data_IF_271448091398
#
_entry.id   IF_271448091398
#
_cell.length_a   1.000
_cell.length_b   1.000
_cell.length_c   1.000
_cell.angle_alpha   90.00
_cell.angle_beta   90.00
_cell.angle_gamma   90.00
#
_symmetry.space_group_name_H-M   'P 1'
#
loop_
_entity.id
_entity.type
_entity.pdbx_description
1 polymer ?
#
# COMPACT_ATOMS: atom_id res chain seq x y z
N UNK A 1 -16.80 18.58 1.12
CA UNK A 1 -15.18 18.86 2.14
C UNK A 1 -13.61 18.82 1.63
N UNK A 2 -12.88 20.21 1.39
CA UNK A 2 -12.24 20.15 0.72
C UNK A 2 -11.00 19.39 1.49
N UNK A 3 -10.24 17.95 0.62
CA UNK A 3 -9.07 17.78 1.60
C UNK A 3 -8.30 18.53 2.16
N UNK A 4 -7.73 18.88 3.22
CA UNK A 4 -6.73 19.95 3.46
C UNK A 4 -5.24 19.21 2.58
N UNK A 5 -4.53 19.68 1.71
CA UNK A 5 -2.90 19.13 1.39
C UNK A 5 -2.59 18.42 2.13
N UNK A 6 -1.75 18.70 3.66
CA UNK A 6 -1.06 17.69 4.25
C UNK A 6 -2.11 16.80 4.71
N UNK A 7 -3.31 16.74 4.71
CA UNK A 7 -4.06 15.22 5.24
C UNK A 7 -4.11 14.24 3.83
N UNK A 8 -4.03 14.64 2.83
CA UNK A 8 -4.09 13.90 1.58
C UNK A 8 -2.47 13.43 1.09
N UNK A 9 -1.09 14.41 1.94
CA UNK A 9 0.01 14.00 2.32
C UNK A 9 0.03 12.86 2.87
N UNK A 10 0.23 12.96 4.02
CA UNK A 10 -0.58 11.52 5.00
C UNK A 10 -1.04 10.78 4.57
N UNK A 11 -1.81 10.60 3.75
CA UNK A 11 -2.79 9.80 3.20
C UNK A 11 -1.93 8.64 2.59
N UNK A 12 -1.32 9.41 1.71
CA UNK A 12 -0.35 8.78 0.67
C UNK A 12 1.03 7.76 1.20
N UNK A 13 1.70 8.63 1.76
CA UNK A 13 2.44 8.14 2.34
C UNK A 13 2.06 6.60 3.45
N UNK A 14 1.15 7.34 4.27
CA UNK A 14 0.45 6.04 4.86
C UNK A 14 -0.05 5.08 4.02
N UNK A 15 -0.68 5.07 2.68
CA UNK A 15 -1.12 3.74 1.37
C UNK A 15 0.30 3.27 1.24
N UNK A 16 1.30 3.86 1.29
CA UNK A 16 2.76 3.56 0.78
C UNK A 16 3.47 2.63 1.66
N UNK A 17 3.56 3.17 2.96
CA UNK A 17 3.63 2.12 4.09
C UNK A 17 2.99 0.86 4.53
N UNK A 18 1.82 0.78 4.18
CA UNK A 18 1.16 -0.03 4.44
C UNK A 18 0.90 -1.00 2.91
N UNK A 19 1.16 -0.82 2.26
CA UNK A 19 1.47 -1.69 0.63
C UNK A 19 2.71 -2.26 1.07
N UNK A 20 3.77 -1.20 1.70
CA UNK A 20 5.24 -2.50 2.06
C UNK A 20 5.23 -3.47 3.15
N UNK A 21 4.57 -3.17 3.60
CA UNK A 21 3.99 -3.49 5.24
C UNK A 21 2.92 -5.28 4.58
N UNK A 22 1.69 -5.01 3.75
CA UNK A 22 1.09 -5.73 3.08
C UNK A 22 2.44 -6.50 2.20
N UNK A 23 2.93 -5.93 1.37
CA UNK A 23 4.03 -7.01 0.83
C UNK A 23 4.86 -7.46 1.33
N UNK A 24 5.52 -7.35 2.45
CA UNK A 24 6.00 -8.15 3.22
C UNK A 24 5.77 -9.07 3.85
N UNK A 25 4.40 -9.12 4.63
CA UNK A 25 3.20 -10.16 5.22
C UNK A 25 2.49 -11.29 4.13
N UNK A 26 2.88 -10.87 2.99
CA UNK A 26 2.38 -11.51 1.97
C UNK A 26 3.81 -12.61 1.48
N UNK A 27 4.72 -12.12 1.48
CA UNK A 27 6.27 -12.90 1.21
C UNK A 27 6.26 -13.81 2.81
N UNK A 28 6.81 -13.27 3.88
CA UNK A 28 7.01 -14.00 4.96
C UNK A 28 6.01 -14.32 5.57
N UNK A 29 4.67 -14.65 4.99
CA UNK A 29 3.62 -15.13 6.01
C UNK A 29 3.30 -14.46 7.48
N UNK A 30 3.36 -13.39 7.59
CA UNK A 30 3.65 -12.59 8.77
C UNK A 30 1.94 -12.97 9.16
N UNK A 31 1.06 -12.83 8.74
CA UNK A 31 -0.82 -13.12 8.88
C UNK A 31 -1.30 -13.72 8.89
N UNK A 32 -0.62 -15.16 8.65
CA UNK A 32 -1.10 -16.91 8.62
C UNK A 32 -1.00 -17.26 9.76
N UNK A 33 -2.08 -17.33 10.88
CA UNK A 33 -2.06 -17.81 12.08
C UNK A 33 -2.21 -19.43 11.73
N UNK A 34 -0.84 -20.20 11.78
CA UNK A 34 -0.66 -21.64 11.76
C UNK A 34 -0.34 -22.44 10.62
N UNK A 35 0.55 -21.30 9.65
CA UNK A 35 1.28 -21.70 8.86
C UNK A 35 2.84 -21.48 8.93
N UNK A 36 3.44 -22.12 9.70
CA UNK A 36 5.12 -21.61 9.74
C UNK A 36 6.15 -22.54 8.54
N UNK A 37 5.26 -22.42 8.00
CA UNK A 37 5.82 -23.30 6.51
C UNK A 37 4.99 -22.80 5.32
N UNK A 38 5.88 -22.57 4.30
CA UNK A 38 5.12 -22.35 3.04
C UNK A 38 4.11 -21.14 2.61
N UNK A 39 4.30 -20.13 2.33
CA UNK A 39 2.95 -19.49 1.93
C UNK A 39 2.20 -20.30 0.45
N UNK A 40 0.97 -20.27 0.73
CA UNK A 40 0.39 -20.92 -0.23
C UNK A 40 0.44 -19.94 -1.88
N UNK A 41 0.77 -20.20 -2.95
CA UNK A 41 0.97 -18.97 -4.16
C UNK A 41 -0.21 -18.37 -4.39
N UNK A 42 -1.53 -18.77 -3.86
CA UNK A 42 -2.61 -18.07 -3.83
C UNK A 42 -2.98 -16.98 -2.98
N UNK A 43 -1.99 -17.04 -1.71
CA UNK A 43 -2.42 -16.26 -0.87
C UNK A 43 -1.14 -14.81 -0.86
N UNK A 44 -0.01 -15.50 -1.54
CA UNK A 44 0.76 -14.66 -2.04
C UNK A 44 0.28 -13.74 -3.30
N UNK A 45 -0.27 -14.40 -4.37
CA UNK A 45 -1.04 -13.11 -5.46
C UNK A 45 -1.58 -12.72 -4.84
N UNK A 46 -2.71 -13.00 -3.86
CA UNK A 46 -3.79 -12.08 -3.80
C UNK A 46 -3.12 -10.95 -3.12
N UNK A 47 -2.47 -11.20 -1.99
CA UNK A 47 -1.21 -10.09 -1.32
C UNK A 47 -0.93 -8.99 -2.14
N UNK A 48 -0.37 -9.94 -3.34
CA UNK A 48 0.84 -8.65 -3.62
C UNK A 48 -0.49 -7.81 -4.77
N UNK A 49 -1.60 -8.65 -5.22
CA UNK A 49 -2.20 -7.64 -6.03
C UNK A 49 -2.55 -6.42 -5.19
N UNK A 50 -2.92 -6.59 -4.05
CA UNK A 50 -3.95 -5.83 -2.79
C UNK A 50 -2.71 -4.71 -2.28
N UNK A 51 -1.68 -4.95 -2.35
CA UNK A 51 0.06 -4.33 -2.17
C UNK A 51 -0.15 -3.71 -2.99
N UNK A 52 -0.29 -3.90 -4.39
CA UNK A 52 0.17 -3.32 -5.74
C UNK A 52 -0.83 -2.08 -5.83
N UNK A 53 -2.22 -2.45 -5.71
CA UNK A 53 -3.34 -1.29 -5.51
C UNK A 53 -3.18 -0.17 -4.65
N UNK A 54 -2.55 -0.45 -3.67
CA UNK A 54 -2.55 0.05 -2.10
C UNK A 54 -1.17 1.13 -2.80
N UNK A 55 -0.28 0.61 -3.49
CA UNK A 55 0.83 1.78 -3.93
C UNK A 55 0.53 2.15 -5.00
N UNK A 56 -0.06 1.79 -6.09
CA UNK A 56 -0.82 2.99 -7.75
C UNK A 56 -1.28 3.95 -6.82
N UNK A 57 -2.41 3.34 -5.88
CA UNK A 57 -3.36 4.42 -5.55
C UNK A 57 -2.53 5.41 -4.53
N UNK A 58 -1.71 5.28 -3.90
CA UNK A 58 -1.10 6.19 -2.79
C UNK A 58 -0.19 7.37 -3.62
N UNK A 59 0.77 6.60 -4.69
CA UNK A 59 1.35 7.10 -6.07
C UNK A 59 0.74 8.00 -6.65
N UNK A 60 -0.34 8.07 -6.94
CA UNK A 60 -1.68 8.93 -7.93
C UNK A 60 -2.09 9.83 -7.05
N UNK A 61 -2.39 9.63 -5.86
CA UNK A 61 -3.20 10.42 -4.58
C UNK A 61 -1.32 11.87 -4.64
N UNK A 62 -0.29 11.12 -4.66
CA UNK A 62 0.67 12.08 -4.22
C UNK A 62 1.12 12.93 -5.32
N UNK A 63 1.62 11.89 -6.63
CA UNK A 63 1.46 12.83 -7.79
C UNK A 63 0.67 13.89 -8.29
N UNK A 64 -0.86 13.84 -7.99
CA UNK A 64 -1.84 14.85 -7.48
C UNK A 64 -1.48 16.10 -6.98
N UNK A 65 -0.63 15.20 -6.17
CA UNK A 65 -0.65 17.04 -4.97
C UNK A 65 0.57 17.22 -5.40
N UNK A 66 1.81 16.76 -5.77
CA UNK A 66 3.15 17.33 -6.60
C UNK A 66 2.37 18.29 -7.36
N UNK A 67 2.22 18.18 -8.15
CA UNK A 67 1.55 18.51 -9.68
C UNK A 67 0.70 20.00 -9.24
N UNK A 68 -0.05 20.20 -7.99
CA UNK A 68 -0.73 21.09 -7.36
C UNK A 68 0.15 22.41 -6.77
N UNK A 69 1.84 21.53 -6.49
CA UNK A 69 2.57 22.86 -6.07
C UNK A 69 3.20 23.77 -7.38
N UNK A 70 3.23 22.99 -8.31
CA UNK A 70 3.74 23.60 -9.46
C UNK A 70 3.06 24.63 -9.90
N UNK A 71 1.92 25.27 -10.05
CA UNK A 71 1.02 26.53 -10.31
C UNK A 71 0.66 27.42 -9.26
#
# INVERSE_FOLDING_TARGET
MQFNKHQVDKLSSFLIDLAKILFASSVFGFFIPGSSGQVNVIVFIVGAIFAFGCLIGGLNLLSRLNNSHQL
#
